data_IF_634961835520
#
_entry.id   IF_634961835520
#
_cell.length_a   1.000
_cell.length_b   1.000
_cell.length_c   1.000
_cell.angle_alpha   90.00
_cell.angle_beta   90.00
_cell.angle_gamma   90.00
#
_symmetry.space_group_name_H-M   'P 1'
#
loop_
_entity.id
_entity.type
_entity.pdbx_description
1 polymer ?
#
# COMPACT_ATOMS: atom_id res chain seq x y z
N UNK A 1 -28.45 55.65 43.63
CA UNK A 1 -28.46 54.01 43.66
C UNK A 1 -26.99 53.56 43.99
N UNK A 2 -26.18 52.67 44.58
CA UNK A 2 -25.68 52.62 44.95
C UNK A 2 -24.89 51.36 44.47
N UNK A 3 -24.10 51.12 43.69
CA UNK A 3 -23.69 49.72 43.31
C UNK A 3 -21.80 49.24 43.46
N UNK A 4 -21.44 48.72 44.38
CA UNK A 4 -20.31 48.41 45.01
C UNK A 4 -19.76 47.37 44.01
N UNK A 5 -18.82 47.41 43.55
CA UNK A 5 -17.97 46.01 42.86
C UNK A 5 -17.52 45.70 43.70
N UNK A 6 -17.32 44.87 44.51
CA UNK A 6 -16.17 43.90 45.21
C UNK A 6 -15.29 43.47 44.53
N UNK A 7 -13.58 43.56 44.53
CA UNK A 7 -12.52 43.28 43.97
C UNK A 7 -12.38 42.01 44.88
N UNK A 8 -12.49 40.83 44.11
CA UNK A 8 -11.89 39.51 44.81
C UNK A 8 -10.81 39.21 44.12
N UNK A 9 -9.37 38.91 45.00
CA UNK A 9 -8.57 38.11 44.46
C UNK A 9 -8.58 36.79 44.92
N UNK A 10 -8.62 36.28 43.50
CA UNK A 10 -8.52 34.70 43.66
C UNK A 10 -6.95 34.31 44.04
N UNK A 11 -6.78 33.73 44.83
CA UNK A 11 -5.45 32.91 45.02
C UNK A 11 -5.37 31.75 43.93
N UNK A 12 -4.39 31.54 43.24
CA UNK A 12 -4.45 29.68 42.28
C UNK A 12 -3.53 29.36 43.57
N UNK A 13 -4.36 28.43 44.35
CA UNK A 13 -3.79 27.28 45.31
C UNK A 13 -3.80 26.57 44.48
N UNK A 14 -2.02 25.90 44.10
CA UNK A 14 -1.43 25.00 43.57
C UNK A 14 -2.58 23.41 43.90
N UNK A 15 -2.46 22.48 43.43
CA UNK A 15 -2.89 21.45 43.39
C UNK A 15 -2.17 20.51 42.59
N UNK A 16 -0.99 19.76 42.83
CA UNK A 16 -0.57 18.65 42.48
C UNK A 16 -1.15 17.07 43.07
N UNK A 17 -1.26 16.80 41.93
CA UNK A 17 -1.98 15.38 42.03
C UNK A 17 -1.61 14.29 40.88
N UNK A 18 -0.64 13.71 41.19
CA UNK A 18 0.49 12.85 40.34
C UNK A 18 -0.10 12.53 38.91
N UNK A 19 0.54 13.39 38.40
CA UNK A 19 1.02 12.82 37.50
C UNK A 19 1.47 11.50 37.18
N UNK A 20 0.91 9.77 37.43
CA UNK A 20 1.64 9.19 37.26
C UNK A 20 2.02 8.94 35.40
N UNK A 21 2.91 8.62 35.33
CA UNK A 21 3.40 8.51 33.52
C UNK A 21 2.09 7.08 33.29
N UNK A 22 1.27 7.22 32.92
CA UNK A 22 0.54 6.83 32.27
C UNK A 22 1.36 6.13 31.03
N UNK A 23 2.10 5.70 30.74
CA UNK A 23 2.51 4.62 29.27
C UNK A 23 1.28 4.64 28.76
N UNK A 24 0.88 5.29 27.72
CA UNK A 24 -0.04 5.37 26.57
C UNK A 24 0.46 3.96 25.85
N UNK A 25 0.17 2.78 26.13
CA UNK A 25 -0.04 1.57 25.61
C UNK A 25 -0.40 1.87 24.50
N UNK A 26 0.16 1.82 23.18
CA UNK A 26 -1.14 1.75 21.69
C UNK A 26 -1.80 0.48 22.10
N UNK A 27 -2.49 0.66 22.22
CA UNK A 27 -3.60 -0.72 21.59
C UNK A 27 -3.83 -0.46 20.47
N UNK A 28 -3.04 -1.45 19.61
CA UNK A 28 -2.72 -1.40 18.19
C UNK A 28 -2.97 -2.84 18.21
N UNK A 29 -4.17 -3.74 18.10
CA UNK A 29 -4.51 -5.25 17.38
C UNK A 29 -4.75 -4.89 16.29
N UNK A 30 -4.13 -4.24 15.33
CA UNK A 30 -4.31 -4.37 14.19
C UNK A 30 -3.20 -5.00 13.62
N UNK A 31 -3.75 -6.38 12.95
CA UNK A 31 -3.12 -6.84 11.72
C UNK A 31 -1.94 -6.09 11.27
N UNK A 32 -0.76 -6.06 11.38
CA UNK A 32 0.46 -5.30 10.35
C UNK A 32 0.17 -5.41 8.62
N UNK A 33 -0.08 -4.05 8.44
CA UNK A 33 -0.71 -4.19 6.89
C UNK A 33 0.88 -3.88 5.50
N UNK A 34 1.16 -5.21 5.24
CA UNK A 34 2.37 -5.05 4.12
C UNK A 34 2.02 -3.85 2.90
N UNK A 35 3.20 -2.94 2.77
CA UNK A 35 2.79 -1.83 1.73
C UNK A 35 3.19 -2.71 0.53
N UNK A 36 2.38 -2.24 -0.31
CA UNK A 36 3.24 -2.82 -1.76
C UNK A 36 4.09 -1.88 -2.42
N UNK A 37 5.21 -2.88 -3.38
CA UNK A 37 5.98 -2.31 -4.33
C UNK A 37 5.34 -1.90 -5.23
N UNK A 38 5.42 -0.41 -5.68
CA UNK A 38 5.42 0.64 -6.73
C UNK A 38 6.16 0.81 -8.11
N UNK A 39 6.26 0.00 -8.96
CA UNK A 39 6.49 0.27 -10.41
C UNK A 39 5.90 0.87 -11.41
N UNK A 40 6.48 1.02 -12.03
CA UNK A 40 5.81 1.64 -13.70
C UNK A 40 6.38 0.22 -14.53
N UNK A 41 5.65 0.12 -15.76
CA UNK A 41 5.25 -0.32 -16.43
C UNK A 41 6.87 -0.76 -17.25
N UNK A 42 7.18 0.74 -17.55
CA UNK A 42 8.23 0.74 -18.21
C UNK A 42 9.96 0.48 -17.81
N UNK A 43 9.47 0.45 -16.44
CA UNK A 43 10.66 0.24 -15.11
C UNK A 43 10.89 -1.32 -15.33
N UNK A 44 10.29 -2.48 -15.69
CA UNK A 44 9.71 -3.82 -15.20
C UNK A 44 10.48 -4.90 -16.07
N UNK A 45 11.26 -3.79 -17.62
CA UNK A 45 11.76 -4.55 -18.86
C UNK A 45 12.92 -5.47 -18.13
N UNK A 46 12.95 -7.05 -18.16
CA UNK A 46 14.48 -7.45 -17.77
C UNK A 46 14.74 -7.21 -16.37
N UNK A 47 13.66 -6.53 -15.13
CA UNK A 47 13.81 -6.69 -13.85
C UNK A 47 13.44 -7.92 -13.20
N UNK A 48 14.03 -8.24 -11.91
CA UNK A 48 13.49 -8.46 -10.80
C UNK A 48 13.08 -7.86 -10.00
N UNK A 49 11.77 -8.32 -9.27
CA UNK A 49 11.09 -7.41 -8.39
C UNK A 49 11.33 -8.43 -7.00
N UNK A 50 11.49 -8.46 -5.72
CA UNK A 50 11.50 -9.01 -4.79
C UNK A 50 10.37 -8.54 -4.00
N UNK A 51 9.15 -9.50 -3.87
CA UNK A 51 8.21 -9.54 -2.85
C UNK A 51 8.53 -10.58 -1.38
N UNK A 52 7.62 -10.08 -0.34
CA UNK A 52 7.48 -11.61 0.38
C UNK A 52 6.14 -11.55 0.08
N UNK A 53 5.82 -12.91 0.60
CA UNK A 53 4.13 -13.90 0.50
C UNK A 53 3.39 -12.75 1.55
N UNK A 54 2.15 -12.79 0.70
CA UNK A 54 1.23 -11.53 0.75
C UNK A 54 1.26 -10.19 0.75
N UNK A 55 2.37 -9.95 -0.05
CA UNK A 55 3.05 -8.53 -0.73
C UNK A 55 2.37 -8.73 -2.00
N UNK A 56 1.98 -7.13 -2.41
CA UNK A 56 1.54 -6.93 -4.15
C UNK A 56 2.81 -6.46 -4.74
N UNK A 57 2.66 -5.96 -5.78
CA UNK A 57 3.45 -5.07 -6.72
C UNK A 57 1.96 -4.60 -7.55
N UNK A 58 2.10 -3.19 -7.44
CA UNK A 58 1.28 -2.30 -7.88
C UNK A 58 2.11 -1.40 -9.16
N UNK A 59 1.62 -1.88 -10.46
CA UNK A 59 2.11 -1.06 -11.79
C UNK A 59 1.26 -0.07 -12.20
N UNK A 60 1.98 1.09 -12.16
CA UNK A 60 1.98 2.34 -12.54
C UNK A 60 2.01 2.16 -14.60
N UNK A 61 0.84 2.41 -15.04
CA UNK A 61 0.60 2.19 -16.22
C UNK A 61 0.51 3.48 -17.61
N UNK A 62 1.12 4.95 -16.31
CA UNK A 62 1.01 6.06 -16.96
C UNK A 62 -0.13 6.06 -18.08
N UNK A 63 -0.03 6.88 -19.06
CA UNK A 63 -1.63 7.33 -19.75
C UNK A 63 -2.06 6.10 -20.39
N UNK A 64 -2.00 4.73 -19.97
CA UNK A 64 -2.51 3.65 -20.60
C UNK A 64 -3.64 3.37 -19.63
N UNK A 65 -4.54 3.19 -20.19
CA UNK A 65 -5.71 2.07 -19.06
C UNK A 65 -5.49 1.51 -18.68
N UNK A 66 -5.97 0.89 -17.02
CA UNK A 66 -4.90 -0.29 -16.16
C UNK A 66 -5.78 -1.67 -16.57
N UNK A 67 -7.29 -1.85 -17.26
CA UNK A 67 -7.65 -2.86 -18.06
C UNK A 67 -7.35 -2.96 -19.54
N UNK A 68 -6.17 -2.25 -19.76
CA UNK A 68 -5.47 -2.65 -21.19
C UNK A 68 -4.21 -3.23 -21.63
N UNK A 69 -4.19 -3.97 -20.04
CA UNK A 69 -3.04 -4.80 -19.60
C UNK A 69 -3.71 -5.97 -19.63
N UNK A 70 -2.94 -7.19 -19.66
CA UNK A 70 -3.21 -8.65 -19.15
C UNK A 70 -1.68 -9.15 -19.26
N UNK A 71 -1.71 -10.41 -18.19
CA UNK A 71 -0.44 -10.77 -17.62
C UNK A 71 -0.32 -12.60 -17.86
N UNK A 72 0.77 -12.75 -18.38
CA UNK A 72 1.31 -14.83 -18.19
C UNK A 72 1.61 -14.58 -17.13
N UNK A 73 1.49 -15.63 -16.18
CA UNK A 73 2.38 -16.20 -15.00
C UNK A 73 3.06 -17.33 -15.30
N UNK A 74 4.48 -17.23 -15.34
CA UNK A 74 4.57 -19.13 -15.18
C UNK A 74 4.34 -20.14 -14.28
N UNK A 75 4.04 -19.78 -13.11
CA UNK A 75 3.18 -20.70 -11.61
C UNK A 75 2.40 -19.49 -10.94
N UNK A 76 1.08 -19.83 -11.57
CA UNK A 76 0.51 -19.45 -10.73
C UNK A 76 0.06 -19.82 -8.99
N UNK A 77 0.75 -20.67 -8.65
CA UNK A 77 0.72 -21.15 -7.20
C UNK A 77 1.41 -19.88 -6.56
N UNK A 78 2.83 -19.82 -7.05
CA UNK A 78 3.98 -18.88 -6.57
C UNK A 78 3.31 -16.92 -6.67
N UNK A 79 2.70 -16.95 -7.70
CA UNK A 79 2.06 -15.31 -7.80
C UNK A 79 0.98 -15.19 -8.74
N UNK A 80 0.06 -14.39 -8.58
CA UNK A 80 -1.43 -14.09 -9.20
C UNK A 80 -0.98 -12.79 -10.11
N UNK A 81 -1.35 -12.71 -11.45
CA UNK A 81 -2.18 -11.29 -12.00
C UNK A 81 -3.27 -10.95 -11.53
N UNK A 82 -3.24 -9.43 -11.51
CA UNK A 82 -4.17 -9.07 -10.86
C UNK A 82 -4.49 -7.58 -11.26
N UNK A 83 -5.58 -7.58 -13.08
CA UNK A 83 -6.30 -7.36 -13.81
C UNK A 83 -6.34 -5.49 -13.09
N UNK A 84 -6.05 -4.66 -13.38
CA UNK A 84 -6.53 -3.33 -13.36
C UNK A 84 -7.86 -2.89 -13.98
N UNK A 85 -7.92 -1.72 -14.15
CA UNK A 85 -9.36 -1.10 -14.46
C UNK A 85 -10.49 -0.16 -13.36
N UNK A 86 -11.45 0.37 -14.08
CA UNK A 86 -12.68 0.53 -13.09
C UNK A 86 -13.48 -0.26 -12.23
N UNK A 87 -13.76 -0.05 -10.97
CA UNK A 87 -14.58 -0.43 -10.08
C UNK A 87 -15.01 0.21 -9.16
N UNK A 88 -16.46 0.09 -9.26
CA UNK A 88 -17.19 1.55 -8.57
C UNK A 88 -17.11 2.95 -8.88
N UNK A 89 -16.50 3.27 -9.93
CA UNK A 89 -16.22 4.48 -10.27
C UNK A 89 -14.63 5.08 -10.21
N UNK A 90 -13.81 4.10 -9.07
CA UNK A 90 -12.22 4.67 -8.93
C UNK A 90 -11.55 3.42 -9.90
N UNK A 91 -10.51 4.14 -10.71
CA UNK A 91 -9.87 3.69 -11.31
C UNK A 91 -8.25 2.60 -10.38
N UNK A 92 -8.01 1.41 -10.81
CA UNK A 92 -6.66 1.11 -10.30
C UNK A 92 -6.28 0.44 -10.97
N UNK A 93 -4.68 0.12 -10.81
CA UNK A 93 -3.84 -0.04 -11.56
C UNK A 93 -3.72 -1.99 -11.88
N UNK A 94 -3.44 -2.10 -12.41
CA UNK A 94 -2.78 -4.21 -12.59
C UNK A 94 -1.66 -4.02 -11.61
N UNK A 95 -1.28 -5.51 -11.09
CA UNK A 95 -0.40 -5.66 -10.28
C UNK A 95 -0.70 -7.20 -10.64
N UNK A 96 0.28 -7.84 -9.44
CA UNK A 96 1.24 -9.14 -9.01
C UNK A 96 1.07 -9.37 -7.85
N UNK A 97 0.03 -10.46 -7.39
CA UNK A 97 0.48 -10.65 -5.54
C UNK A 97 1.04 -12.12 -5.49
N UNK A 98 1.77 -11.84 -4.45
CA UNK A 98 2.65 -12.61 -4.30
C UNK A 98 2.03 -13.83 -3.45
N UNK A 99 1.83 -15.41 -3.78
CA UNK A 99 0.89 -16.31 -3.08
C UNK A 99 2.23 -17.16 -1.92
N UNK A 100 3.14 -17.60 -2.66
CA UNK A 100 4.34 -18.24 -1.74
C UNK A 100 5.61 -18.24 -2.30
N UNK A 101 6.75 -18.82 -1.64
CA UNK A 101 8.08 -18.58 -1.88
C UNK A 101 8.30 -19.34 -3.47
N UNK A 102 8.95 -18.45 -3.87
CA UNK A 102 9.24 -18.86 -5.42
C UNK A 102 9.83 -17.86 -6.41
N UNK A 103 10.64 -18.34 -7.33
CA UNK A 103 10.43 -17.38 -8.50
C UNK A 103 9.26 -17.83 -10.16
N UNK A 104 8.91 -16.08 -10.33
CA UNK A 104 8.56 -16.88 -11.31
C UNK A 104 8.53 -15.68 -12.49
N UNK A 105 8.50 -15.90 -13.77
CA UNK A 105 8.25 -14.93 -14.93
C UNK A 105 7.04 -14.54 -15.09
N UNK A 106 6.53 -12.97 -15.18
CA UNK A 106 5.68 -12.48 -15.83
C UNK A 106 5.66 -11.94 -17.16
N UNK A 107 4.97 -11.98 -18.19
CA UNK A 107 4.63 -11.55 -19.48
C UNK A 107 3.85 -10.54 -19.33
N UNK A 108 3.46 -9.30 -19.04
CA UNK A 108 2.08 -8.26 -19.06
C UNK A 108 2.56 -7.62 -20.25
N UNK A 109 1.46 -7.87 -21.34
CA UNK A 109 0.73 -7.81 -22.22
C UNK A 109 -0.19 -6.54 -22.59
N UNK A 110 0.07 -5.08 -23.73
CA UNK A 110 -0.89 -4.43 -23.91
C UNK A 110 -1.63 -4.23 -25.14
N UNK A 111 -2.66 -4.12 -24.63
CA UNK A 111 -3.80 -4.58 -26.00
C UNK A 111 -4.15 -3.22 -27.18
N UNK A 112 -3.37 -1.86 -26.07
CA UNK A 112 -4.07 -0.60 -27.15
C UNK A 112 -3.01 -0.09 -27.43
N UNK A 113 -1.31 0.03 -26.80
CA UNK A 113 -0.49 0.32 -27.57
C UNK A 113 0.36 0.24 -28.19
N UNK A 114 0.09 -0.70 -28.73
CA UNK A 114 1.31 -1.78 -30.33
C UNK A 114 2.66 -1.95 -29.14
N UNK A 115 2.67 -2.08 -28.11
CA UNK A 115 3.96 -2.33 -27.47
C UNK A 115 4.39 -3.43 -27.46
N UNK A 116 5.73 -3.30 -26.88
CA UNK A 116 6.32 -4.85 -26.35
C UNK A 116 6.06 -5.49 -25.68
N UNK A 117 5.66 -6.79 -25.59
CA UNK A 117 5.74 -7.24 -24.17
C UNK A 117 6.49 -7.01 -23.82
N UNK A 118 5.83 -6.88 -22.13
CA UNK A 118 7.32 -6.60 -20.57
C UNK A 118 7.45 -7.72 -20.19
N UNK A 119 8.17 -8.51 -20.15
CA UNK A 119 8.49 -9.61 -19.29
C UNK A 119 9.55 -9.17 -18.26
N UNK A 120 9.18 -9.94 -17.08
CA UNK A 120 9.86 -9.57 -15.93
C UNK A 120 10.17 -10.40 -15.28
N UNK A 121 10.80 -10.61 -13.66
CA UNK A 121 10.46 -11.75 -12.92
C UNK A 121 9.99 -11.10 -11.23
N UNK A 122 9.57 -12.15 -10.68
CA UNK A 122 9.11 -12.03 -9.44
C UNK A 122 9.90 -13.45 -8.45
N UNK A 123 10.72 -12.73 -7.38
CA UNK A 123 11.51 -13.54 -6.68
C UNK A 123 10.41 -13.22 -5.17
N UNK A 124 10.14 -14.58 -5.07
CA UNK A 124 8.95 -14.57 -3.57
C UNK A 124 9.57 -14.91 -2.42
N UNK A 125 9.85 -14.35 -1.05
CA UNK A 125 10.65 -14.82 -0.36
C UNK A 125 9.62 -15.09 0.95
N UNK A 126 9.76 -15.35 2.21
CA UNK A 126 9.25 -15.55 3.39
C UNK A 126 9.43 -13.68 3.86
N UNK A 127 8.20 -13.66 4.64
CA UNK A 127 8.02 -12.39 5.13
C UNK A 127 8.23 -12.19 7.12
#
# INVERSE_FOLDING_TARGET
MVVVVVAVLVALTACASGGGAGTATPSGGGTAVIAPVTMSANDLQGATVDLVVGQSLNILTGDLAGDSYTATVSDERVAEFVPGGTKGGAEFNPGVRALAVGEVTVVLANADGGIQDVTFTVDVTAG
#
